data_IF_993391633394
#
_entry.id   IF_993391633394
#
_cell.length_a   1.000
_cell.length_b   1.000
_cell.length_c   1.000
_cell.angle_alpha   90.00
_cell.angle_beta   90.00
_cell.angle_gamma   90.00
#
_symmetry.space_group_name_H-M   'P 1'
#
loop_
_entity.id
_entity.type
_entity.pdbx_description
1 polymer ?
#
# COMPACT_ATOMS: atom_id res chain seq x y z
N UNK A 1 33.63 -26.79 15.76
CA UNK A 1 32.19 -27.51 15.25
C UNK A 1 31.49 -26.53 15.15
N UNK A 2 31.27 -25.70 14.30
CA UNK A 2 30.53 -24.63 13.94
C UNK A 2 28.90 -25.07 14.05
N UNK A 3 28.25 -23.70 15.05
CA UNK A 3 26.87 -24.09 14.94
C UNK A 3 26.27 -23.65 13.80
N UNK A 4 25.65 -24.88 13.15
CA UNK A 4 24.43 -24.76 12.63
C UNK A 4 23.10 -24.03 12.90
N UNK A 5 23.63 -22.33 12.59
CA UNK A 5 22.30 -21.54 12.21
C UNK A 5 22.15 -21.22 11.37
N UNK A 6 21.61 -22.99 10.33
CA UNK A 6 21.05 -22.29 9.16
C UNK A 6 19.56 -22.05 9.94
N UNK A 7 19.67 -20.48 9.73
CA UNK A 7 18.43 -19.79 9.47
C UNK A 7 17.25 -20.62 8.72
N UNK A 8 16.13 -21.07 9.35
CA UNK A 8 15.43 -21.53 8.77
C UNK A 8 14.30 -20.37 7.97
N UNK A 9 15.34 -20.12 6.96
CA UNK A 9 14.07 -18.97 6.30
C UNK A 9 13.01 -20.25 5.95
N UNK A 10 11.85 -20.58 6.37
CA UNK A 10 10.89 -20.92 6.23
C UNK A 10 10.23 -20.30 4.31
N UNK A 11 10.42 -20.86 3.75
CA UNK A 11 10.11 -20.88 2.51
C UNK A 11 8.68 -20.61 2.08
N UNK A 12 8.65 -19.22 2.47
CA UNK A 12 6.80 -19.10 1.98
C UNK A 12 6.47 -18.71 0.51
N UNK A 13 5.35 -19.53 0.33
CA UNK A 13 4.73 -18.75 -0.92
C UNK A 13 4.37 -17.50 -1.10
N UNK A 14 4.73 -16.85 -1.97
CA UNK A 14 4.50 -15.17 -2.23
C UNK A 14 3.00 -15.35 -2.75
N UNK A 15 2.74 -14.41 -1.84
CA UNK A 15 1.12 -14.03 -2.30
C UNK A 15 1.08 -12.35 -2.27
N UNK A 16 0.38 -11.50 -3.05
CA UNK A 16 0.42 -10.61 -2.81
C UNK A 16 -0.56 -9.99 -1.84
N UNK A 17 -0.03 -9.22 -0.90
CA UNK A 17 -1.67 -8.92 0.06
C UNK A 17 -1.84 -7.12 -0.24
N UNK A 18 -2.91 -6.49 -0.88
CA UNK A 18 -2.84 -5.45 -0.89
C UNK A 18 -2.95 -4.42 0.35
N UNK A 19 -2.52 -3.34 0.36
CA UNK A 19 -3.01 -2.70 1.27
C UNK A 19 -3.94 -1.69 1.00
N UNK A 20 -4.76 -1.43 1.95
CA UNK A 20 -5.98 -0.59 1.93
C UNK A 20 -6.11 0.35 3.14
N UNK A 21 -6.89 1.26 3.20
CA UNK A 21 -7.00 2.63 3.91
C UNK A 21 -8.52 3.21 3.60
N UNK A 22 -8.99 3.05 5.07
CA UNK A 22 -10.24 4.62 4.65
C UNK A 22 -10.03 5.37 4.37
N UNK A 23 -10.38 6.06 3.08
CA UNK A 23 -10.36 7.27 2.32
C UNK A 23 -10.35 8.75 3.62
N UNK A 24 -9.69 9.27 3.42
CA UNK A 24 -9.78 10.97 4.10
C UNK A 24 -11.27 11.59 3.95
N UNK A 25 -11.91 11.65 2.92
CA UNK A 25 -13.16 12.01 2.56
C UNK A 25 -14.15 11.03 3.24
N UNK A 26 -13.79 9.51 3.65
CA UNK A 26 -14.58 9.24 4.57
C UNK A 26 -14.63 9.19 6.35
N UNK A 27 -13.30 8.71 6.18
CA UNK A 27 -12.79 8.64 7.60
C UNK A 27 -11.80 10.10 8.08
N UNK A 28 -11.97 11.09 8.51
CA UNK A 28 -11.36 11.95 8.72
C UNK A 28 -10.57 11.28 10.17
N UNK A 29 -10.82 10.87 10.64
CA UNK A 29 -9.85 10.46 12.23
C UNK A 29 -9.22 9.41 11.56
N UNK A 30 -8.44 8.84 10.21
CA UNK A 30 -8.03 7.75 9.63
C UNK A 30 -7.28 6.60 10.40
N UNK A 31 -7.92 5.49 10.84
CA UNK A 31 -7.79 4.81 12.13
C UNK A 31 -7.36 3.45 11.53
N UNK A 32 -7.38 3.00 10.65
CA UNK A 32 -7.16 1.59 10.10
C UNK A 32 -6.40 1.58 8.80
N UNK A 33 -5.10 1.31 8.88
CA UNK A 33 -4.80 0.45 7.87
C UNK A 33 -4.86 -1.02 7.88
N UNK A 34 -5.17 -1.76 7.21
CA UNK A 34 -5.85 -3.15 6.35
C UNK A 34 -5.50 -4.03 5.40
N UNK A 35 -4.55 -5.19 5.16
CA UNK A 35 -3.60 -5.72 4.14
C UNK A 35 -4.85 -7.23 3.84
N UNK A 36 -5.10 -7.03 2.63
CA UNK A 36 -6.15 -7.84 2.02
C UNK A 36 -6.85 -7.69 1.25
N UNK A 37 -7.18 -8.30 0.15
CA UNK A 37 -8.30 -8.10 -0.78
C UNK A 37 -9.67 -8.23 -0.29
N UNK A 38 -9.89 -8.59 1.36
CA UNK A 38 -11.01 -8.32 1.80
C UNK A 38 -11.29 -6.94 2.47
N UNK A 39 -10.22 -6.60 2.75
CA UNK A 39 -10.83 -4.76 2.84
C UNK A 39 -11.51 -4.14 1.98
N UNK A 40 -11.97 -2.84 3.16
CA UNK A 40 -13.58 -2.24 2.99
C UNK A 40 -14.64 -2.99 2.70
N UNK A 41 -14.69 -4.25 2.80
CA UNK A 41 -15.93 -5.07 2.74
C UNK A 41 -17.19 -4.63 3.69
N UNK A 42 -17.27 -3.47 4.12
CA UNK A 42 -18.53 -2.95 5.71
C UNK A 42 -19.49 -3.67 5.73
N UNK A 43 -19.65 -5.01 6.17
CA UNK A 43 -21.32 -5.56 6.19
C UNK A 43 -20.76 -6.84 6.74
N UNK A 44 -20.78 -6.37 8.44
CA UNK A 44 -20.72 -7.64 9.77
C UNK A 44 -19.84 -8.47 9.12
N UNK A 45 -19.30 -9.35 9.86
CA UNK A 45 -18.51 -11.30 9.74
C UNK A 45 -19.21 -11.84 8.70
N UNK A 46 -18.73 -11.29 7.63
CA UNK A 46 -19.07 -12.11 6.09
C UNK A 46 -18.65 -13.48 6.08
N UNK A 47 -19.35 -14.76 6.26
CA UNK A 47 -18.54 -16.00 6.04
C UNK A 47 -17.49 -16.41 5.08
N UNK A 48 -17.37 -15.58 3.45
CA UNK A 48 -16.99 -15.59 2.23
C UNK A 48 -15.54 -14.46 2.63
N UNK A 49 -15.33 -13.66 3.48
CA UNK A 49 -14.41 -12.77 3.88
C UNK A 49 -13.11 -13.80 4.64
N UNK A 50 -13.65 -14.36 5.62
CA UNK A 50 -13.13 -15.75 6.58
C UNK A 50 -12.79 -16.66 5.63
N UNK A 51 -13.36 -17.38 4.85
CA UNK A 51 -12.47 -18.20 3.86
C UNK A 51 -11.73 -17.71 3.02
N UNK A 52 -11.59 -16.51 2.53
CA UNK A 52 -10.98 -16.07 1.45
C UNK A 52 -9.78 -15.89 2.56
N UNK A 53 -9.47 -15.22 3.49
CA UNK A 53 -8.43 -14.76 4.41
C UNK A 53 -8.15 -16.33 4.79
N UNK A 54 -8.54 -17.48 5.05
CA UNK A 54 -7.93 -18.77 5.51
C UNK A 54 -7.63 -19.61 4.26
N UNK A 55 -8.00 -19.17 2.99
CA UNK A 55 -7.24 -20.16 1.64
C UNK A 55 -5.94 -19.01 1.49
N UNK A 56 -6.22 -17.38 1.43
CA UNK A 56 -4.67 -16.92 1.32
C UNK A 56 -3.69 -17.16 2.53
N UNK A 57 -3.78 -17.78 4.03
CA UNK A 57 -3.26 -17.37 4.73
C UNK A 57 -2.40 -19.42 4.67
N UNK A 58 -3.85 -20.69 4.19
CA UNK A 58 -3.04 -21.66 4.37
C UNK A 58 -2.08 -21.54 3.09
N UNK A 59 -2.55 -21.42 1.76
CA UNK A 59 -1.59 -21.01 1.27
C UNK A 59 -0.13 -20.53 1.29
N UNK A 60 -0.07 -19.63 2.17
CA UNK A 60 1.29 -18.67 2.57
C UNK A 60 1.56 -19.29 2.99
N UNK A 61 1.03 -20.36 3.78
CA UNK A 61 1.89 -20.88 5.01
C UNK A 61 2.31 -22.34 4.42
N UNK A 62 2.39 -22.93 3.48
CA UNK A 62 2.00 -23.94 2.84
C UNK A 62 1.63 -25.53 3.41
N UNK A 63 0.91 -25.24 3.90
CA UNK A 63 -0.64 -25.60 4.58
C UNK A 63 -1.70 -26.29 4.31
N UNK A 64 -1.48 -26.15 2.57
CA UNK A 64 -2.37 -26.14 1.44
C UNK A 64 -1.43 -26.32 0.30
N UNK A 65 -1.42 -27.79 -0.26
CA UNK A 65 -0.80 -27.63 -1.29
C UNK A 65 -0.95 -27.78 -3.16
N UNK A 66 -2.28 -28.25 -2.81
CA UNK A 66 -2.74 -27.91 -4.24
C UNK A 66 -4.28 -27.78 -4.21
N UNK A 67 -4.69 -26.99 -5.02
CA UNK A 67 -6.36 -26.20 -5.36
C UNK A 67 -6.59 -25.09 -4.67
N UNK A 68 -5.68 -24.09 -4.66
CA UNK A 68 -5.94 -22.39 -4.35
C UNK A 68 -7.01 -22.27 -5.78
N UNK A 69 -6.98 -22.41 -6.96
CA UNK A 69 -8.09 -22.06 -7.97
C UNK A 69 -9.35 -22.39 -7.66
N UNK A 70 -9.90 -23.88 -7.11
CA UNK A 70 -11.07 -24.28 -6.90
C UNK A 70 -11.61 -23.52 -6.16
N UNK A 71 -10.93 -23.43 -4.47
CA UNK A 71 -11.72 -23.15 -3.71
C UNK A 71 -11.95 -21.14 -3.83
N UNK A 72 -10.87 -20.08 -4.23
CA UNK A 72 -11.21 -18.84 -4.75
C UNK A 72 -11.98 -18.95 -5.81
N UNK A 73 -12.17 -19.90 -6.84
CA UNK A 73 -13.45 -19.53 -7.91
C UNK A 73 -14.73 -19.99 -7.70
N UNK A 74 -14.68 -20.62 -6.59
CA UNK A 74 -15.81 -20.84 -5.79
C UNK A 74 -16.50 -19.94 -5.10
N UNK A 75 -15.74 -19.35 -4.40
CA UNK A 75 -15.74 -17.87 -3.54
C UNK A 75 -16.54 -16.41 -4.74
N UNK A 76 -15.76 -16.66 -6.02
CA UNK A 76 -16.06 -15.93 -7.30
C UNK A 76 -17.61 -15.78 -7.88
N UNK A 77 -17.36 -17.52 -7.78
CA UNK A 77 -19.04 -17.37 -8.51
C UNK A 77 -20.09 -17.70 -7.65
N UNK A 78 -20.00 -17.36 -6.30
CA UNK A 78 -20.94 -16.57 -5.31
C UNK A 78 -21.04 -15.30 -5.29
N UNK A 79 -20.28 -14.12 -5.80
CA UNK A 79 -20.67 -13.21 -6.26
C UNK A 79 -19.40 -11.82 -5.24
N UNK A 80 -18.30 -12.53 -4.66
CA UNK A 80 -18.00 -12.32 -3.33
C UNK A 80 -16.69 -11.51 -4.30
N UNK A 81 -16.88 -10.25 -4.97
CA UNK A 81 -15.67 -9.83 -5.51
C UNK A 81 -14.11 -9.30 -5.04
N UNK A 82 -13.90 -9.47 -3.97
CA UNK A 82 -12.36 -9.56 -3.39
C UNK A 82 -12.15 -10.83 -3.60
N UNK A 83 -12.91 -12.09 -3.75
CA UNK A 83 -12.35 -13.14 -4.67
C UNK A 83 -11.82 -12.79 -5.81
N UNK A 84 -12.98 -12.45 -6.72
CA UNK A 84 -12.54 -11.93 -8.25
C UNK A 84 -11.48 -10.89 -8.10
N UNK A 85 -10.95 -10.53 -7.45
CA UNK A 85 -10.23 -9.52 -7.42
C UNK A 85 -8.65 -10.46 -7.42
N UNK A 86 -8.78 -11.09 -6.29
CA UNK A 86 -7.59 -12.43 -5.93
C UNK A 86 -7.31 -13.24 -7.15
N UNK A 87 -8.30 -13.69 -7.57
CA UNK A 87 -8.23 -14.77 -8.74
C UNK A 87 -7.72 -14.41 -9.88
N UNK A 88 -8.32 -12.46 -10.12
CA UNK A 88 -7.36 -11.75 -11.46
C UNK A 88 -6.00 -11.42 -11.48
N UNK A 89 -5.92 -11.06 -9.97
CA UNK A 89 -4.07 -11.25 -10.07
C UNK A 89 -3.43 -12.26 -9.90
N UNK A 90 -4.11 -13.57 -9.54
CA UNK A 90 -3.42 -15.20 -9.52
C UNK A 90 -3.25 -15.54 -10.87
N UNK A 91 -4.35 -15.06 -11.80
CA UNK A 91 -4.41 -15.10 -13.59
C UNK A 91 -3.09 -14.75 -14.44
N UNK A 92 -2.93 -12.96 -14.07
CA UNK A 92 -1.97 -12.18 -14.38
C UNK A 92 -0.41 -12.47 -14.10
N UNK A 93 -0.87 -13.68 -13.21
CA UNK A 93 1.10 -13.69 -12.44
C UNK A 93 1.01 -14.95 -12.88
N UNK A 94 -0.22 -16.04 -13.31
CA UNK A 94 -0.12 -17.84 -13.18
C UNK A 94 0.52 -17.97 -11.66
N UNK A 95 -0.60 -17.36 -10.97
CA UNK A 95 -0.13 -18.16 -9.51
C UNK A 95 -0.52 -19.71 -9.68
N UNK A 96 0.69 -20.53 -8.59
CA UNK A 96 0.16 -22.05 -8.40
C UNK A 96 -0.51 -22.70 -9.76
N UNK A 97 -1.85 -23.30 -9.66
CA UNK A 97 -2.47 -23.98 -10.08
C UNK A 97 -3.53 -23.08 -11.32
N UNK A 98 -3.16 -21.49 -11.43
CA UNK A 98 -4.01 -20.80 -12.11
C UNK A 98 -2.85 -20.45 -13.50
N UNK A 99 -3.36 -20.87 -14.35
CA UNK A 99 -2.76 -20.09 -16.34
C UNK A 99 -2.45 -18.67 -16.19
N UNK A 100 -1.22 -18.60 -16.68
CA UNK A 100 -1.50 -17.26 -17.35
C UNK A 100 -1.89 -16.65 -17.94
N UNK A 101 -3.08 -16.19 -17.93
CA UNK A 101 -4.08 -15.53 -18.84
C UNK A 101 -4.39 -14.00 -19.08
N UNK A 102 -4.05 -12.95 -19.49
CA UNK A 102 -4.32 -11.80 -19.36
C UNK A 102 -5.89 -11.41 -19.78
N UNK A 103 -5.97 -11.74 -20.70
CA UNK A 103 -7.70 -12.04 -21.12
C UNK A 103 -8.54 -11.97 -19.74
N UNK A 104 -8.49 -13.52 -19.25
CA UNK A 104 -9.29 -13.60 -18.35
C UNK A 104 -8.95 -12.94 -17.06
N UNK A 105 -7.91 -12.68 -16.86
CA UNK A 105 -7.51 -11.72 -15.91
C UNK A 105 -8.18 -10.23 -15.81
N UNK A 106 -7.89 -9.71 -16.70
CA UNK A 106 -8.50 -8.07 -17.38
C UNK A 106 -10.47 -8.00 -17.19
N UNK A 107 -10.66 -9.82 -17.44
CA UNK A 107 -12.29 -9.93 -17.36
C UNK A 107 -13.30 -10.22 -15.89
N UNK A 108 -12.35 -11.08 -15.22
CA UNK A 108 -12.13 -10.82 -13.50
C UNK A 108 -12.37 -9.62 -12.89
N UNK A 109 -11.48 -8.56 -13.27
CA UNK A 109 -11.31 -7.35 -12.41
C UNK A 109 -11.97 -6.47 -13.10
N UNK A 110 -12.41 -5.80 -14.37
CA UNK A 110 -13.06 -5.15 -14.77
C UNK A 110 -14.65 -5.63 -13.92
N UNK A 111 -15.37 -6.59 -14.07
CA UNK A 111 -16.59 -7.25 -13.06
C UNK A 111 -16.24 -6.46 -11.71
N UNK A 112 -15.05 -6.75 -11.38
CA UNK A 112 -14.91 -6.41 -9.83
C UNK A 112 -14.80 -4.65 -9.85
N UNK A 113 -14.05 -4.28 -10.82
CA UNK A 113 -14.03 -2.77 -10.70
C UNK A 113 -16.06 -1.59 -10.84
N UNK A 114 -16.71 -2.73 -11.75
CA UNK A 114 -17.93 -2.29 -12.15
C UNK A 114 -18.77 -2.14 -10.72
N UNK A 115 -18.20 -2.99 -9.70
CA UNK A 115 -19.27 -3.27 -8.50
C UNK A 115 -18.22 -2.36 -6.88
N UNK A 116 -17.01 -1.33 -7.72
CA UNK A 116 -16.68 -0.19 -6.56
C UNK A 116 -15.06 -1.12 -6.09
N UNK A 117 -14.94 -2.56 -6.38
CA UNK A 117 -14.25 -3.07 -6.11
C UNK A 117 -12.49 -2.37 -5.56
N UNK A 118 -11.79 -1.70 -4.34
CA UNK A 118 -11.10 -0.89 -4.60
C UNK A 118 -9.80 -1.45 -5.00
N UNK A 119 -9.43 -2.85 -4.50
CA UNK A 119 -8.24 -4.08 -4.97
C UNK A 119 -8.24 -4.45 -6.48
N UNK A 120 -9.65 -4.45 -7.01
CA UNK A 120 -10.05 -4.83 -8.36
C UNK A 120 -9.23 -3.60 -9.25
N UNK A 121 -9.70 -2.79 -8.58
CA UNK A 121 -9.93 -0.95 -9.34
C UNK A 121 -7.73 -0.67 -9.20
N UNK A 122 -6.84 -1.13 -8.00
CA UNK A 122 -5.39 -0.92 -8.13
C UNK A 122 -4.81 -2.21 -8.87
N UNK A 123 -5.29 -3.26 -8.88
CA UNK A 123 -4.90 -4.37 -9.83
C UNK A 123 -4.54 -3.70 -11.63
N UNK A 124 -5.89 -3.34 -11.93
CA UNK A 124 -6.23 -3.13 -13.28
C UNK A 124 -5.40 -1.37 -13.62
N UNK A 125 -5.26 -1.11 -12.46
CA UNK A 125 -4.38 0.30 -12.62
C UNK A 125 -2.55 0.06 -13.19
N UNK A 126 -2.54 -1.06 -12.73
CA UNK A 126 -1.60 -1.86 -13.16
C UNK A 126 -1.42 -3.04 -14.07
N UNK A 127 -2.54 -3.31 -14.67
CA UNK A 127 -2.44 -4.56 -15.25
C UNK A 127 -1.73 -4.01 -17.05
N UNK A 128 -1.63 -5.04 -17.28
CA UNK A 128 -0.79 -4.80 -19.08
C UNK A 128 -2.06 -4.38 -20.18
N UNK A 129 -3.01 -4.73 -20.11
CA UNK A 129 -3.97 -4.13 -21.20
C UNK A 129 -5.12 -2.82 -20.89
N UNK A 130 -4.46 -2.20 -19.77
CA UNK A 130 -4.76 -0.83 -19.26
C UNK A 130 -4.50 0.10 -20.00
N UNK A 131 -4.91 0.83 -21.08
CA UNK A 131 -4.81 1.83 -21.22
C UNK A 131 -4.84 3.22 -20.43
N UNK A 132 -5.76 3.64 -20.15
CA UNK A 132 -6.60 4.29 -19.19
C UNK A 132 -5.68 4.16 -17.61
N UNK A 133 -4.77 4.21 -17.89
CA UNK A 133 -4.27 3.64 -16.33
C UNK A 133 -4.30 4.75 -15.12
N UNK A 134 -4.25 6.20 -15.50
CA UNK A 134 -4.25 7.42 -14.85
C UNK A 134 -6.03 7.42 -14.38
N UNK A 135 -6.80 6.96 -15.05
CA UNK A 135 -8.07 6.82 -14.48
C UNK A 135 -8.65 5.94 -13.06
N UNK A 136 -8.36 4.78 -13.77
CA UNK A 136 -7.78 3.29 -12.40
C UNK A 136 -7.40 3.98 -11.41
N UNK A 137 -5.49 4.00 -11.35
CA UNK A 137 -4.82 4.85 -10.47
C UNK A 137 -5.95 5.81 -9.40
N UNK A 138 -6.50 6.96 -10.28
CA UNK A 138 -7.09 7.65 -9.19
C UNK A 138 -8.01 7.03 -8.53
N UNK A 139 -8.74 6.56 -8.93
CA UNK A 139 -10.41 5.63 -8.63
C UNK A 139 -9.79 4.53 -7.41
N UNK A 140 -8.72 4.03 -7.54
CA UNK A 140 -7.97 2.97 -6.59
C UNK A 140 -7.68 4.11 -5.43
N UNK A 141 -6.91 4.87 -5.57
CA UNK A 141 -6.60 5.93 -4.91
C UNK A 141 -7.51 6.14 -4.09
N UNK A 142 -8.88 6.66 -4.30
CA UNK A 142 -9.83 7.60 -4.19
C UNK A 142 -10.83 6.87 -3.03
N UNK A 143 -10.48 4.89 -3.53
CA UNK A 143 -11.02 4.16 -2.73
C UNK A 143 -10.17 3.35 -1.73
N UNK A 144 -8.85 4.28 -1.61
CA UNK A 144 -8.32 3.53 -0.41
C UNK A 144 -7.04 2.76 -0.76
N UNK A 145 -6.75 2.44 -2.13
CA UNK A 145 -5.64 1.66 -2.13
C UNK A 145 -4.21 2.13 -2.04
N UNK A 146 -3.35 1.56 -1.33
CA UNK A 146 -2.59 2.21 -0.78
C UNK A 146 -1.24 2.26 -1.81
N UNK A 147 -1.13 1.34 -2.62
CA UNK A 147 -0.31 1.19 -3.82
C UNK A 147 -0.52 2.19 -5.01
N UNK A 148 -2.06 2.29 -5.18
CA UNK A 148 -2.42 3.60 -6.55
C UNK A 148 -2.06 5.21 -5.75
N UNK A 149 -2.17 5.47 -4.15
CA UNK A 149 -1.99 6.39 -3.70
C UNK A 149 -0.41 6.73 -3.42
N UNK A 150 0.53 5.99 -3.15
CA UNK A 150 1.91 5.88 -3.80
C UNK A 150 2.33 6.39 -5.10
N UNK A 151 1.63 5.51 -6.06
CA UNK A 151 1.97 5.89 -7.58
C UNK A 151 1.71 7.23 -7.98
N UNK A 152 0.43 8.13 -7.42
CA UNK A 152 0.23 8.98 -7.46
C UNK A 152 1.06 10.25 -6.94
N UNK A 153 1.48 10.02 -6.13
CA UNK A 153 2.60 10.82 -5.14
C UNK A 153 3.64 10.64 -5.67
N UNK A 154 4.39 9.72 -6.36
CA UNK A 154 5.50 9.62 -7.11
C UNK A 154 5.40 9.85 -8.70
N UNK A 155 4.21 10.02 -9.18
CA UNK A 155 4.36 10.66 -10.64
C UNK A 155 3.63 12.10 -10.61
N UNK A 156 3.17 12.95 -9.49
CA UNK A 156 3.30 14.17 -9.10
C UNK A 156 4.73 15.38 -9.00
N UNK A 157 5.29 14.52 -8.11
CA UNK A 157 6.42 14.93 -7.92
C UNK A 157 7.48 14.69 -9.18
N UNK A 158 7.51 14.14 -9.93
CA UNK A 158 8.19 13.56 -11.16
C UNK A 158 7.88 14.89 -12.28
N UNK A 159 6.54 15.41 -12.25
CA UNK A 159 6.24 16.32 -13.42
C UNK A 159 7.00 17.69 -13.23
N UNK A 160 7.63 18.58 -13.98
CA UNK A 160 7.84 20.14 -13.68
C UNK A 160 7.28 20.97 -12.84
N UNK A 161 6.03 20.72 -13.09
CA UNK A 161 4.75 21.57 -11.63
C UNK A 161 4.09 20.27 -11.13
N UNK A 162 4.24 20.26 -9.89
CA UNK A 162 3.84 19.19 -9.03
C UNK A 162 2.77 19.93 -8.91
N UNK A 163 1.34 19.11 -8.47
CA UNK A 163 0.85 19.65 -7.84
C UNK A 163 1.09 19.33 -6.35
N UNK A 164 1.32 20.02 -5.62
CA UNK A 164 1.54 20.14 -4.23
C UNK A 164 0.48 19.42 -3.77
N UNK A 165 -0.80 19.80 -3.83
CA UNK A 165 -2.39 19.89 -2.71
C UNK A 165 -2.66 18.14 -2.67
N UNK A 166 -2.49 17.61 -3.78
CA UNK A 166 -2.84 16.24 -4.11
C UNK A 166 -2.08 15.60 -3.36
N UNK A 167 -0.27 15.99 -4.20
CA UNK A 167 0.66 15.02 -3.03
C UNK A 167 0.58 15.18 -1.46
N UNK A 168 -0.08 16.55 -1.10
CA UNK A 168 -0.07 16.76 0.43
C UNK A 168 -1.04 16.16 1.07
N UNK A 169 -2.57 15.44 0.35
CA UNK A 169 -3.61 15.06 0.82
C UNK A 169 -3.13 13.38 1.24
N UNK A 170 -2.24 12.97 0.04
CA UNK A 170 -2.37 11.52 -0.30
C UNK A 170 -1.12 11.15 0.86
N UNK A 171 0.08 12.33 0.74
CA UNK A 171 1.13 11.78 1.52
C UNK A 171 1.03 11.82 3.05
N UNK A 172 -0.32 13.10 3.42
CA UNK A 172 -0.50 13.05 4.96
C UNK A 172 -1.23 11.58 5.44
N UNK A 173 -2.18 11.48 4.47
CA UNK A 173 -3.27 10.02 4.83
C UNK A 173 -2.23 9.03 4.86
N UNK A 174 -1.14 8.63 4.27
CA UNK A 174 0.04 7.71 4.12
C UNK A 174 0.74 7.61 5.28
N UNK A 175 1.31 9.00 5.65
CA UNK A 175 2.08 9.35 6.39
C UNK A 175 1.88 9.06 8.18
N UNK A 176 0.03 9.60 7.98
CA UNK A 176 -0.52 9.66 9.46
C UNK A 176 -1.10 7.83 10.12
N UNK A 177 -0.85 7.08 8.49
CA UNK A 177 -1.31 5.59 8.80
C UNK A 177 -0.02 5.24 9.25
N UNK A 178 1.12 5.27 9.41
CA UNK A 178 2.27 4.64 9.39
C UNK A 178 2.45 5.24 10.81
N UNK A 179 2.05 5.93 11.55
CA UNK A 179 2.12 6.47 12.71
C UNK A 179 0.92 5.79 13.89
N UNK A 180 -0.32 5.28 12.94
CA UNK A 180 -0.90 4.62 14.05
C UNK A 180 -0.70 3.31 13.82
N UNK A 181 0.06 2.48 13.13
CA UNK A 181 0.29 1.18 13.35
C UNK A 181 1.16 0.60 14.69
N UNK A 182 0.22 0.75 15.64
CA UNK A 182 0.70 0.25 17.30
C UNK A 182 2.15 0.63 17.77
N UNK A 183 3.38 0.72 17.51
CA UNK A 183 4.47 0.95 18.35
C UNK A 183 5.15 2.49 18.28
N UNK A 184 4.94 3.18 17.20
CA UNK A 184 5.42 4.45 17.10
C UNK A 184 4.31 5.73 17.98
N UNK A 185 3.77 5.51 18.57
CA UNK A 185 2.62 6.79 19.65
C UNK A 185 3.47 6.40 21.26
N UNK A 186 4.44 5.55 20.90
CA UNK A 186 4.51 5.23 22.29
C UNK A 186 6.06 5.76 23.00
N UNK A 187 6.48 6.85 22.26
CA UNK A 187 7.68 7.72 23.35
C UNK A 187 7.80 8.92 22.25
N UNK A 188 7.29 9.89 21.25
CA UNK A 188 7.79 10.87 20.61
C UNK A 188 8.94 12.18 21.19
N UNK A 189 9.03 11.62 22.33
CA UNK A 189 9.66 12.55 23.39
C UNK A 189 9.21 13.00 24.29
N UNK A 190 9.88 13.46 25.51
CA UNK A 190 9.22 14.56 26.34
C UNK A 190 9.13 16.22 25.52
N UNK A 191 10.14 16.43 24.50
CA UNK A 191 9.91 17.74 23.63
C UNK A 191 8.68 17.66 23.31
N UNK A 192 8.38 16.79 22.49
CA UNK A 192 6.86 16.70 21.38
C UNK A 192 5.89 16.71 22.67
N UNK A 193 6.02 16.19 23.64
CA UNK A 193 4.77 16.36 24.73
C UNK A 193 4.57 17.62 25.06
N UNK A 194 5.66 18.58 25.31
CA UNK A 194 5.96 19.82 26.03
C UNK A 194 5.40 20.90 24.70
N UNK A 195 6.06 20.70 23.24
CA UNK A 195 5.30 21.57 22.27
C UNK A 195 3.60 21.25 21.86
N UNK A 196 3.27 20.16 21.80
CA UNK A 196 2.02 19.91 21.94
C UNK A 196 1.06 20.50 23.13
N UNK A 197 1.31 20.56 24.26
CA UNK A 197 1.14 21.28 25.78
C UNK A 197 0.86 22.79 25.15
N UNK A 198 2.28 22.84 24.95
CA UNK A 198 2.26 24.26 24.64
C UNK A 198 1.12 25.10 23.35
N UNK A 199 0.82 24.22 22.58
CA UNK A 199 -0.07 24.74 21.62
C UNK A 199 -1.64 24.75 22.09
N UNK A 200 -2.11 23.91 22.66
CA UNK A 200 -3.43 23.78 23.59
C UNK A 200 -3.68 24.89 24.98
N UNK A 201 -2.17 25.27 25.40
CA UNK A 201 -2.24 25.82 26.86
C UNK A 201 -2.02 27.41 26.99
N UNK A 202 -0.80 27.46 25.89
CA UNK A 202 -0.51 29.07 25.77
C UNK A 202 -0.74 29.70 24.31
N UNK A 203 -2.01 30.44 24.22
CA UNK A 203 -1.90 30.91 23.14
C UNK A 203 -0.68 32.12 22.75
N UNK A 204 -0.01 32.64 23.35
CA UNK A 204 1.07 33.58 23.38
C UNK A 204 2.11 32.85 22.67
N UNK A 205 2.27 31.46 23.18
CA UNK A 205 3.87 30.82 22.91
C UNK A 205 3.10 29.65 21.42
N UNK A 206 2.04 29.56 20.87
CA UNK A 206 1.66 28.83 20.11
C UNK A 206 2.73 28.82 18.55
N UNK A 207 2.83 29.55 18.40
CA UNK A 207 3.55 29.99 16.87
C UNK A 207 5.38 29.68 16.90
N UNK A 208 5.69 30.10 18.08
CA UNK A 208 7.33 29.21 18.82
C UNK A 208 6.93 27.43 18.72
N UNK A 209 6.21 27.04 19.03
CA UNK A 209 5.79 25.69 19.66
C UNK A 209 5.27 25.13 17.94
N UNK A 210 4.59 25.78 17.57
CA UNK A 210 4.06 25.49 16.13
C UNK A 210 5.93 24.98 14.75
N UNK A 211 6.13 26.08 15.25
CA UNK A 211 7.72 26.23 14.37
C UNK A 211 8.55 24.92 14.63
N UNK A 212 8.57 25.15 16.19
CA UNK A 212 9.98 23.82 16.68
C UNK A 212 9.08 22.28 16.09
N UNK A 213 8.33 22.14 16.33
CA UNK A 213 7.08 21.03 15.78
C UNK A 213 7.37 20.55 13.86
N UNK A 214 7.70 22.10 13.73
CA UNK A 214 7.94 21.81 11.71
C UNK A 214 9.04 21.57 11.93
N UNK A 215 10.22 22.18 12.76
CA UNK A 215 11.93 21.62 12.76
C UNK A 215 11.97 20.31 12.88
N UNK A 216 11.34 19.99 13.69
CA UNK A 216 11.47 18.18 14.10
C UNK A 216 11.19 17.79 13.09
N UNK A 217 9.91 17.77 12.15
CA UNK A 217 9.20 16.87 11.38
C UNK A 217 10.13 17.00 10.38
N UNK A 218 10.81 17.90 10.03
CA UNK A 218 12.15 18.04 8.47
C UNK A 218 13.25 17.43 9.26
N UNK A 219 13.43 17.68 10.35
CA UNK A 219 14.50 16.44 11.12
C UNK A 219 14.26 14.93 11.21
N UNK A 220 12.96 14.44 10.23
CA UNK A 220 12.60 12.81 10.35
C UNK A 220 12.01 12.63 11.56
N UNK A 221 11.54 13.35 12.24
CA UNK A 221 10.38 13.57 12.86
C UNK A 221 8.83 13.24 13.15
N UNK A 222 8.64 12.26 12.36
CA UNK A 222 7.48 11.81 11.34
C UNK A 222 6.00 12.12 12.37
N UNK A 223 5.80 11.90 13.76
CA UNK A 223 4.46 12.27 14.27
C UNK A 223 4.60 13.66 14.65
N UNK A 224 5.75 14.55 14.38
CA UNK A 224 5.30 15.96 14.44
C UNK A 224 5.66 15.87 13.08
N UNK A 225 6.10 15.71 12.09
CA UNK A 225 5.79 16.18 10.27
C UNK A 225 3.90 16.12 10.39
N UNK A 226 3.37 14.65 11.20
CA UNK A 226 1.96 14.77 10.75
C UNK A 226 1.45 15.27 11.60
N UNK A 227 1.31 15.88 12.59
CA UNK A 227 0.79 16.82 13.67
C UNK A 227 0.82 18.15 13.17
N UNK A 228 2.00 18.81 12.15
CA UNK A 228 2.17 19.79 11.69
C UNK A 228 1.60 19.81 10.28
N UNK A 229 1.41 18.97 9.65
CA UNK A 229 0.36 18.71 8.28
C UNK A 229 -1.22 18.50 9.02
N UNK A 230 -1.74 17.97 9.71
CA UNK A 230 -2.90 18.63 10.01
C UNK A 230 -2.93 19.63 10.76
N UNK A 231 -2.24 20.81 11.34
CA UNK A 231 -2.27 21.84 11.86
C UNK A 231 -2.33 23.02 10.39
N UNK A 232 -1.59 22.14 9.48
CA UNK A 232 -1.73 23.20 8.08
C UNK A 232 -3.13 22.68 7.29
N UNK A 233 -3.64 21.32 7.18
CA UNK A 233 -4.79 21.16 6.96
C UNK A 233 -5.81 21.34 7.06
N UNK A 234 -5.82 21.81 8.87
CA UNK A 234 -7.23 23.07 9.53
C UNK A 234 -7.32 23.91 9.84
N UNK A 235 -5.78 24.81 9.37
CA UNK A 235 -5.16 25.72 9.25
C UNK A 235 -5.51 26.58 10.81
N UNK A 236 -5.00 25.88 11.59
CA UNK A 236 -4.47 25.92 13.18
C UNK A 236 -2.89 26.44 12.89
N UNK A 237 -2.64 26.50 11.76
CA UNK A 237 -0.72 26.89 11.93
C UNK A 237 -0.67 27.72 10.00
N UNK A 238 0.37 28.62 9.91
CA UNK A 238 0.84 29.16 8.98
C UNK A 238 2.26 29.23 8.70
N UNK A 239 2.65 28.39 9.84
CA UNK A 239 4.79 28.00 9.76
C UNK A 239 4.79 27.53 8.76
N UNK A 240 4.30 26.56 7.98
CA UNK A 240 4.70 26.25 6.49
C UNK A 240 3.30 26.85 5.74
N UNK A 241 3.66 26.37 4.09
CA UNK A 241 2.73 25.94 3.06
C UNK A 241 2.35 24.24 2.77
N UNK A 242 0.80 23.63 2.22
CA UNK A 242 0.94 22.58 1.63
C UNK A 242 2.12 22.18 0.78
N UNK A 243 3.28 22.98 0.31
CA UNK A 243 4.15 22.25 -0.58
C UNK A 243 5.14 21.78 0.09
N UNK A 244 5.38 22.94 1.32
CA UNK A 244 6.48 23.04 2.35
C UNK A 244 6.18 21.86 3.21
N UNK A 245 4.80 21.26 3.61
CA UNK A 245 4.44 19.68 4.17
C UNK A 245 4.60 18.67 3.40
N UNK A 246 4.33 18.94 2.12
CA UNK A 246 4.14 17.73 1.46
C UNK A 246 5.75 17.54 0.92
N UNK A 247 6.94 17.74 0.53
CA UNK A 247 8.14 17.99 0.49
C UNK A 247 8.13 16.96 2.35
N UNK A 248 8.05 17.79 3.36
CA UNK A 248 8.66 17.16 4.82
C UNK A 248 7.78 15.50 4.78
N UNK A 249 6.45 15.33 4.11
CA UNK A 249 5.63 13.94 4.69
C UNK A 249 6.45 13.40 3.40
N UNK A 250 6.40 13.48 1.89
CA UNK A 250 6.82 12.32 0.78
C UNK A 250 7.69 11.53 1.39
N UNK A 251 9.05 11.96 1.90
CA UNK A 251 10.28 11.02 2.57
C UNK A 251 9.35 9.67 3.97
N UNK A 252 8.74 9.84 4.46
CA UNK A 252 7.84 9.10 5.54
C UNK A 252 6.87 7.95 4.83
N UNK A 253 6.31 8.18 3.46
CA UNK A 253 6.10 7.41 2.67
C UNK A 253 6.37 6.78 1.74
N UNK A 254 7.79 7.14 1.15
CA UNK A 254 8.34 6.01 0.87
C UNK A 254 9.03 4.76 1.44
N UNK A 255 9.22 5.29 2.64
CA UNK A 255 9.60 3.72 3.64
C UNK A 255 8.70 3.67 4.59
N UNK A 256 7.52 3.39 4.32
CA UNK A 256 6.24 2.99 4.83
C UNK A 256 6.22 1.50 5.11
N UNK A 257 5.56 1.43 5.79
CA UNK A 257 4.95 -0.40 5.85
C UNK A 257 4.74 -0.85 5.18
N UNK A 258 4.37 -0.01 3.85
CA UNK A 258 3.29 -0.86 2.43
C UNK A 258 4.78 -1.09 1.63
N UNK A 259 6.43 -1.05 1.58
CA UNK A 259 6.90 -1.57 0.74
C UNK A 259 6.75 -3.37 0.76
N UNK A 260 7.17 -3.13 -0.58
CA UNK A 260 6.76 -4.87 -1.03
C UNK A 260 8.31 -5.79 -0.82
N UNK A 261 8.18 -6.20 -0.53
CA UNK A 261 9.18 -7.52 0.29
C UNK A 261 9.62 -8.16 -0.68
N UNK A 262 10.43 -7.38 -1.74
CA UNK A 262 11.24 -7.93 -3.13
C UNK A 262 12.00 -9.81 -2.63
N UNK A 263 12.60 -9.55 -1.76
CA UNK A 263 12.86 -10.94 -1.13
C UNK A 263 12.33 -12.06 -1.59
N UNK A 264 10.78 -12.04 -0.89
CA UNK A 264 9.29 -12.59 -0.64
C UNK A 264 9.29 -13.02 -2.08
N UNK A 265 9.55 -12.23 -3.10
CA UNK A 265 9.33 -12.53 -4.66
C UNK A 265 10.72 -13.33 -4.92
N UNK A 266 11.43 -12.47 -4.90
CA UNK A 266 12.61 -13.37 -5.85
C UNK A 266 13.20 -14.82 -5.03
N UNK A 267 12.76 -15.08 -3.60
CA UNK A 267 13.10 -16.36 -3.12
C UNK A 267 12.08 -17.33 -2.93
N UNK A 268 10.98 -16.92 -3.18
CA UNK A 268 9.43 -17.92 -3.39
C UNK A 268 9.87 -19.62 -3.92
N UNK A 269 9.16 -20.17 -3.81
CA UNK A 269 9.47 -21.16 -4.20
C UNK A 269 8.68 -21.92 -5.33
N UNK A 270 7.10 -21.08 -5.03
CA UNK A 270 6.05 -21.10 -5.85
C UNK A 270 6.61 -20.92 -7.42
N UNK A 271 5.80 -21.78 -8.40
CA UNK A 271 5.82 -20.97 -9.45
C UNK A 271 4.59 -19.98 -9.93
N UNK A 272 5.11 -19.06 -10.28
CA UNK A 272 4.23 -17.68 -11.18
C UNK A 272 5.96 -17.29 -11.96
N UNK A 273 4.70 -16.32 -12.56
CA UNK A 273 5.68 -15.17 -13.94
C UNK A 273 6.53 -14.09 -12.91
N UNK A 274 7.46 -14.13 -12.15
CA UNK A 274 8.27 -13.26 -11.57
C UNK A 274 8.32 -11.80 -12.23
N UNK A 275 8.61 -12.25 -13.64
CA UNK A 275 8.94 -10.78 -14.44
C UNK A 275 7.59 -9.74 -14.44
N UNK A 276 6.11 -10.73 -14.95
CA UNK A 276 4.96 -10.33 -14.43
C UNK A 276 5.10 -9.09 -13.05
N UNK A 277 5.35 -10.00 -11.96
CA UNK A 277 5.23 -9.19 -10.71
C UNK A 277 6.10 -7.97 -10.86
N UNK A 278 7.21 -8.25 -11.32
CA UNK A 278 8.04 -6.66 -10.95
C UNK A 278 7.91 -5.69 -12.10
N UNK A 279 7.19 -6.01 -13.18
CA UNK A 279 6.25 -4.86 -14.08
C UNK A 279 5.33 -4.57 -13.44
N UNK A 280 5.03 -5.40 -12.77
CA UNK A 280 3.38 -4.57 -12.15
C UNK A 280 3.56 -3.56 -10.96
N UNK A 281 4.78 -3.95 -10.10
CA UNK A 281 5.29 -3.28 -9.22
C UNK A 281 6.18 -1.57 -10.43
N UNK A 282 6.84 -2.38 -10.87
CA UNK A 282 7.73 -1.38 -11.72
C UNK A 282 6.69 -0.23 -12.45
N UNK A 283 5.24 -0.60 -12.71
CA UNK A 283 4.28 0.12 -13.10
C UNK A 283 3.81 1.22 -12.04
N UNK A 284 3.67 0.66 -11.07
CA UNK A 284 3.52 1.71 -9.34
C UNK A 284 4.59 2.59 -8.76
N UNK A 285 5.82 2.44 -9.60
CA UNK A 285 6.82 3.32 -9.70
C UNK A 285 7.70 2.65 -8.67
N UNK A 286 7.53 1.47 -8.13
CA UNK A 286 8.60 0.86 -7.39
C UNK A 286 9.82 0.51 -7.69
N UNK A 287 10.92 1.49 -7.59
CA UNK A 287 12.56 1.67 -7.43
C UNK A 287 13.34 -0.07 -7.59
N UNK A 288 12.82 -0.11 -6.68
CA UNK A 288 13.80 -1.98 -6.86
C UNK A 288 13.06 -2.59 -7.92
N UNK A 289 11.83 -2.79 -8.23
CA UNK A 289 10.82 -3.75 -8.86
C UNK A 289 11.52 -3.06 -10.57
N UNK A 290 11.35 -2.27 -10.43
CA UNK A 290 12.05 -0.97 -11.86
C UNK A 290 13.47 -1.76 -12.13
N UNK A 291 14.49 -1.65 -11.29
CA UNK A 291 15.88 -1.69 -11.34
C UNK A 291 15.70 -3.62 -11.55
N UNK A 292 15.38 -4.16 -10.85
CA UNK A 292 15.35 -5.47 -10.94
C UNK A 292 14.53 -5.94 -12.39
N UNK A 293 13.62 -5.02 -12.84
CA UNK A 293 13.07 -5.61 -14.40
C UNK A 293 13.86 -5.21 -15.27
N UNK A 294 14.46 -4.20 -15.36
CA UNK A 294 15.32 -3.52 -16.75
C UNK A 294 16.58 -4.36 -16.96
N UNK A 295 16.72 -5.09 -15.85
CA UNK A 295 18.15 -6.07 -16.19
C UNK A 295 18.02 -7.30 -16.14
N UNK A 296 17.18 -8.00 -17.43
CA UNK A 296 17.19 -9.72 -17.19
C UNK A 296 18.04 -10.30 -17.28
N UNK A 297 19.60 -9.90 -17.87
CA UNK A 297 21.05 -10.60 -18.18
C UNK A 297 21.61 -10.57 -16.99
N UNK A 298 20.71 -9.40 -16.06
CA UNK A 298 22.35 -9.80 -14.13
C UNK A 298 20.90 -10.73 -13.54
N UNK A 299 19.69 -11.12 -13.89
CA UNK A 299 18.70 -11.82 -12.95
C UNK A 299 18.08 -12.73 -13.60
N UNK A 300 18.53 -13.37 -14.38
CA UNK A 300 17.83 -14.21 -15.56
C UNK A 300 17.10 -15.08 -15.02
N UNK A 301 17.28 -15.75 -13.77
CA UNK A 301 16.28 -16.31 -12.66
C UNK A 301 15.29 -15.82 -12.51
N UNK A 302 14.96 -14.51 -12.55
CA UNK A 302 13.57 -14.25 -12.60
C UNK A 302 12.95 -13.96 -13.67
N UNK A 303 13.51 -13.96 -15.05
CA UNK A 303 12.70 -14.23 -16.02
C UNK A 303 12.69 -15.61 -17.16
N UNK A 304 12.91 -16.85 -16.35
CA UNK A 304 12.53 -18.25 -16.66
C UNK A 304 11.76 -19.17 -16.11
#
# INVERSE_FOLDING_TARGET
>A
MILVFTSIIALRNYVYVPGYTIPYSVDQQMRSFCRGFWCDYHKDPNPNQEKLKEIINSFRNSSTNHAIHNKIANLSNLGYHPAKCASGFFYLIGLSDYPQDFNRSYELLLDGYANNSWSCAEILAFHPMTENRTEYIRKAADTGSVLAKLALIRAEVKKPNPNYESIFFEAYTLAHLGVTSWIRKHRPGPEFGHLIQQIHREPKSQVSAWKALAHMGQSGHQSAAVWVAEGVMSNRTNVMTKEQAAKMLVPFVEVGPWSLDHLDITSSVNKYNKSTILEFFSNAGDLLAQSLYSYPTIYPQLFA
#
